data_IF_633801329982
#
_entry.id   IF_633801329982
#
_cell.length_a   1.000
_cell.length_b   1.000
_cell.length_c   1.000
_cell.angle_alpha   90.00
_cell.angle_beta   90.00
_cell.angle_gamma   90.00
#
_symmetry.space_group_name_H-M   'P 1'
#
loop_
_entity.id
_entity.type
_entity.pdbx_description
1 polymer ?
#
# COMPACT_ATOMS: atom_id res chain seq x y z
N UNK A 1 -69.20 6.29 -26.45
CA UNK A 1 -67.81 7.03 -26.16
C UNK A 1 -66.70 5.53 -25.39
N UNK A 2 -66.34 4.57 -26.53
CA UNK A 2 -65.24 3.78 -25.60
C UNK A 2 -63.72 4.23 -26.15
N UNK A 3 -63.08 4.78 -25.11
CA UNK A 3 -61.91 4.67 -25.48
C UNK A 3 -61.13 3.81 -24.70
N UNK A 4 -60.28 2.63 -25.00
CA UNK A 4 -60.11 1.65 -24.95
C UNK A 4 -58.54 2.28 -24.05
N UNK A 5 -58.42 1.24 -22.95
CA UNK A 5 -56.86 1.24 -21.93
C UNK A 5 -56.16 0.73 -22.80
N UNK A 6 -55.15 1.63 -22.48
CA UNK A 6 -53.59 1.26 -23.06
C UNK A 6 -52.96 0.03 -22.48
N UNK A 7 -52.66 -1.19 -22.44
CA UNK A 7 -51.89 -2.15 -22.07
C UNK A 7 -50.46 -1.77 -21.90
N UNK A 8 -49.70 -1.57 -20.67
CA UNK A 8 -48.52 -1.55 -20.97
C UNK A 8 -47.95 -2.78 -21.24
N UNK A 9 -46.77 -2.37 -22.29
CA UNK A 9 -46.13 -3.92 -22.46
C UNK A 9 -45.16 -4.77 -21.86
N UNK A 10 -46.09 -6.05 -21.14
CA UNK A 10 -45.57 -6.81 -20.60
C UNK A 10 -44.71 -7.27 -21.07
N UNK A 11 -43.03 -7.25 -21.08
CA UNK A 11 -41.64 -7.60 -21.91
C UNK A 11 -42.54 -9.53 -21.14
N UNK A 12 -42.41 -10.29 -22.67
CA UNK A 12 -42.11 -11.72 -22.69
C UNK A 12 -41.15 -12.40 -21.62
N UNK A 13 -41.70 -13.62 -20.83
CA UNK A 13 -40.55 -14.28 -19.87
C UNK A 13 -39.31 -13.80 -21.02
N UNK A 14 -39.22 -14.55 -22.25
CA UNK A 14 -38.09 -14.77 -22.66
C UNK A 14 -37.11 -13.90 -23.38
N UNK A 15 -37.73 -12.28 -23.34
CA UNK A 15 -37.15 -11.27 -23.50
C UNK A 15 -36.37 -10.94 -21.86
N UNK A 16 -36.99 -11.08 -21.10
CA UNK A 16 -37.07 -11.03 -20.26
C UNK A 16 -35.14 -11.83 -19.64
N UNK A 17 -35.43 -12.74 -19.96
CA UNK A 17 -34.46 -13.47 -19.94
C UNK A 17 -32.96 -13.44 -20.44
N UNK A 18 -33.51 -12.94 -21.89
CA UNK A 18 -32.73 -12.70 -22.63
C UNK A 18 -31.63 -11.29 -21.88
N UNK A 19 -32.74 -10.14 -21.94
CA UNK A 19 -32.27 -8.73 -21.39
C UNK A 19 -31.24 -9.05 -20.09
N UNK A 20 -31.68 -10.24 -19.00
CA UNK A 20 -30.98 -10.65 -17.89
C UNK A 20 -29.92 -11.07 -18.38
N UNK A 21 -29.55 -12.16 -19.26
CA UNK A 21 -28.33 -12.69 -19.96
C UNK A 21 -27.34 -11.61 -20.12
N UNK A 22 -27.88 -10.79 -21.19
CA UNK A 22 -26.90 -9.50 -21.86
C UNK A 22 -26.76 -8.10 -21.18
N UNK A 23 -27.71 -8.04 -19.79
CA UNK A 23 -27.05 -6.86 -18.45
C UNK A 23 -25.72 -7.48 -17.78
N UNK A 24 -25.71 -9.54 -17.94
CA UNK A 24 -24.77 -10.21 -17.09
C UNK A 24 -23.92 -10.26 -18.21
N UNK A 25 -23.47 -10.17 -18.67
CA UNK A 25 -22.60 -10.70 -20.23
C UNK A 25 -21.72 -9.17 -19.77
N UNK A 26 -22.65 -7.92 -20.02
CA UNK A 26 -21.93 -6.95 -20.07
C UNK A 26 -21.35 -6.38 -18.90
N UNK A 27 -21.68 -6.61 -17.19
CA UNK A 27 -21.55 -6.69 -16.55
C UNK A 27 -20.24 -7.57 -16.23
N UNK A 28 -19.80 -8.56 -16.86
CA UNK A 28 -19.08 -9.73 -16.70
C UNK A 28 -17.64 -8.67 -17.51
N UNK A 29 -18.23 -8.17 -18.82
CA UNK A 29 -16.79 -7.50 -19.54
C UNK A 29 -16.71 -6.33 -18.97
N UNK A 30 -17.26 -5.44 -18.40
CA UNK A 30 -16.75 -4.35 -17.67
C UNK A 30 -16.02 -4.93 -16.56
N UNK A 31 -16.33 -5.92 -15.66
CA UNK A 31 -15.46 -6.21 -14.48
C UNK A 31 -14.35 -6.48 -15.31
N UNK A 32 -13.63 -7.48 -16.24
CA UNK A 32 -12.84 -7.75 -16.77
C UNK A 32 -12.02 -7.23 -17.28
N UNK A 33 -12.25 -6.13 -17.81
CA UNK A 33 -11.31 -4.60 -18.15
C UNK A 33 -10.87 -4.21 -17.33
N UNK A 34 -11.64 -4.25 -15.95
CA UNK A 34 -11.04 -3.24 -14.72
C UNK A 34 -10.08 -4.08 -14.49
N UNK A 35 -10.24 -5.66 -14.76
CA UNK A 35 -9.07 -6.30 -13.81
C UNK A 35 -7.59 -6.12 -14.42
N UNK A 36 -8.10 -5.88 -16.02
CA UNK A 36 -6.49 -6.27 -17.34
C UNK A 36 -5.74 -5.06 -17.05
N UNK A 37 -6.64 -3.69 -16.52
CA UNK A 37 -6.07 -2.37 -16.30
C UNK A 37 -4.74 -3.14 -15.25
N UNK A 38 -5.22 -3.46 -14.01
CA UNK A 38 -4.08 -3.13 -13.42
C UNK A 38 -3.51 -4.68 -13.85
N UNK A 39 -1.96 -4.57 -13.15
CA UNK A 39 -0.52 -5.26 -13.53
C UNK A 39 -0.94 -6.76 -12.80
N UNK A 40 -0.52 -7.59 -12.89
CA UNK A 40 -0.98 -8.66 -12.16
C UNK A 40 -0.37 -9.21 -11.20
N UNK A 41 1.49 -8.30 -10.75
CA UNK A 41 2.04 -8.01 -10.06
C UNK A 41 2.81 -6.76 -9.99
N UNK A 42 2.33 -6.29 -8.91
CA UNK A 42 3.39 -4.96 -8.41
C UNK A 42 4.12 -4.87 -7.31
N UNK A 43 5.68 -5.16 -8.12
CA UNK A 43 6.67 -5.24 -6.48
C UNK A 43 7.15 -3.49 -6.56
N UNK A 44 7.41 -3.45 -4.97
CA UNK A 44 7.38 -2.31 -4.53
C UNK A 44 9.29 -2.52 -3.78
N UNK A 45 10.15 -1.47 -3.71
CA UNK A 45 11.42 -1.19 -3.10
C UNK A 45 11.48 -0.37 -2.64
N UNK A 46 12.46 0.50 -1.40
CA UNK A 46 12.34 1.40 -1.14
C UNK A 46 12.96 2.02 -1.50
N UNK A 47 12.84 3.93 -1.30
CA UNK A 47 13.41 5.02 -2.02
C UNK A 47 14.60 5.07 -1.84
N UNK A 48 15.91 5.42 -2.78
CA UNK A 48 16.90 5.86 -2.82
C UNK A 48 17.28 6.51 -1.87
N UNK A 49 16.40 7.16 -1.57
CA UNK A 49 16.37 8.74 -0.65
C UNK A 49 17.65 8.56 0.92
N UNK A 50 17.76 7.75 1.42
CA UNK A 50 18.70 7.80 2.45
C UNK A 50 19.90 6.62 1.73
N UNK A 51 20.19 6.83 0.82
CA UNK A 51 21.30 6.57 0.21
C UNK A 51 22.11 7.21 -0.42
N UNK A 52 21.42 8.67 -0.32
CA UNK A 52 22.02 9.86 -0.57
C UNK A 52 22.59 10.81 0.72
N UNK A 53 20.94 10.77 1.09
CA UNK A 53 20.72 11.10 2.52
C UNK A 53 21.97 10.97 3.91
N UNK A 54 22.03 9.92 3.79
CA UNK A 54 22.68 8.83 5.23
C UNK A 54 24.25 9.58 5.31
N UNK A 55 24.92 9.10 4.16
CA UNK A 55 26.14 9.79 3.78
C UNK A 55 26.51 10.97 4.30
N UNK A 56 25.46 12.18 4.08
CA UNK A 56 25.29 13.66 4.28
C UNK A 56 25.16 13.65 5.58
N UNK A 57 24.13 12.98 6.31
CA UNK A 57 24.29 13.38 7.76
C UNK A 57 25.53 13.00 8.57
N UNK A 58 26.06 11.95 8.13
CA UNK A 58 27.09 11.48 8.52
C UNK A 58 28.41 12.64 8.21
N UNK A 59 28.13 12.73 7.35
CA UNK A 59 29.88 14.10 7.37
C UNK A 59 29.32 15.38 7.98
N UNK A 60 27.94 15.56 8.11
CA UNK A 60 27.42 16.73 8.89
C UNK A 60 27.77 17.04 9.96
N UNK A 61 27.66 15.24 10.69
CA UNK A 61 27.66 14.92 12.28
C UNK A 61 29.13 14.60 12.53
N UNK A 62 29.87 14.29 11.81
CA UNK A 62 31.29 14.42 11.86
C UNK A 62 32.08 15.96 12.18
N UNK A 63 31.35 16.98 11.30
CA UNK A 63 31.65 18.21 11.56
C UNK A 63 31.28 18.82 12.70
N UNK A 64 30.18 18.63 13.24
CA UNK A 64 29.71 18.75 14.25
C UNK A 64 30.55 18.20 15.72
N UNK A 65 31.26 16.89 15.32
CA UNK A 65 32.11 16.34 16.16
C UNK A 65 33.09 16.68 16.22
N UNK A 66 33.64 17.07 15.61
CA UNK A 66 35.41 17.96 15.39
C UNK A 66 35.20 19.59 15.98
N UNK A 67 34.22 20.25 15.34
CA UNK A 67 33.70 21.45 16.23
C UNK A 67 33.60 21.55 17.56
N UNK A 68 32.68 20.71 18.04
CA UNK A 68 32.44 19.94 19.65
C UNK A 68 33.21 20.11 20.12
N UNK A 69 34.88 19.31 19.95
CA UNK A 69 35.75 18.45 20.60
C UNK A 69 37.00 20.07 20.68
N UNK A 70 36.76 20.90 19.27
CA UNK A 70 37.43 21.80 19.45
C UNK A 70 37.18 22.69 20.44
N UNK A 71 35.99 23.12 20.54
CA UNK A 71 35.00 23.72 21.74
C UNK A 71 35.40 23.16 23.24
N UNK A 72 36.17 22.45 23.42
CA UNK A 72 35.94 21.57 24.63
C UNK A 72 34.86 21.40 25.10
N UNK A 73 33.21 21.60 24.66
CA UNK A 73 32.17 21.26 25.20
C UNK A 73 31.97 19.67 25.23
N UNK A 74 31.87 19.24 26.59
CA UNK A 74 31.81 17.63 26.68
C UNK A 74 30.24 17.13 26.33
N UNK A 75 29.53 17.92 26.36
CA UNK A 75 28.27 17.94 26.37
C UNK A 75 27.37 17.58 25.24
N UNK A 76 28.28 18.70 24.41
CA UNK A 76 28.31 19.13 22.78
C UNK A 76 28.78 17.16 21.59
N UNK A 77 30.37 17.54 22.88
CA UNK A 77 30.81 16.12 22.14
C UNK A 77 30.46 14.87 22.06
N UNK A 78 29.32 14.89 23.38
CA UNK A 78 28.58 13.44 23.37
C UNK A 78 27.62 13.39 22.49
N UNK A 79 26.87 14.21 22.42
CA UNK A 79 25.41 14.47 21.66
C UNK A 79 26.11 14.58 20.35
N UNK A 80 26.91 14.94 19.55
CA UNK A 80 27.90 15.09 18.41
C UNK A 80 27.95 13.59 18.02
N UNK A 81 28.65 12.67 19.11
CA UNK A 81 28.87 11.48 18.98
C UNK A 81 27.71 10.34 18.78
N UNK A 82 26.89 10.47 19.34
CA UNK A 82 25.67 9.92 19.20
C UNK A 82 24.87 10.01 17.67
N UNK A 83 25.26 11.08 17.37
CA UNK A 83 24.35 11.51 15.91
C UNK A 83 25.68 10.82 15.36
N UNK A 84 27.15 10.55 15.22
CA UNK A 84 27.52 9.86 14.04
C UNK A 84 27.06 8.54 14.27
N UNK A 85 27.35 7.90 15.11
CA UNK A 85 26.49 6.53 15.51
C UNK A 85 25.65 5.86 14.96
N UNK A 86 24.48 7.14 15.04
CA UNK A 86 23.06 6.90 14.92
C UNK A 86 22.97 7.37 13.07
N UNK A 87 23.71 8.03 12.61
CA UNK A 87 24.06 8.92 10.91
C UNK A 87 24.69 7.35 10.34
N UNK A 88 26.10 6.48 11.02
CA UNK A 88 26.37 5.44 10.36
C UNK A 88 25.16 4.57 10.16
N UNK A 89 24.73 4.11 11.59
CA UNK A 89 23.38 3.11 10.94
C UNK A 89 22.14 3.42 10.27
N UNK A 90 21.83 4.28 10.03
CA UNK A 90 20.34 4.62 8.50
C UNK A 90 21.65 4.30 7.69
N UNK A 91 23.06 5.01 7.54
CA UNK A 91 23.85 4.57 6.26
C UNK A 91 24.23 3.54 6.03
N UNK A 92 24.28 2.25 6.86
CA UNK A 92 24.62 0.88 6.85
C UNK A 92 23.10 0.22 6.27
N UNK A 93 21.94 0.60 7.15
CA UNK A 93 21.10 0.22 6.81
C UNK A 93 20.26 0.36 5.38
N UNK A 94 20.40 1.40 5.03
CA UNK A 94 20.07 1.85 3.39
C UNK A 94 21.00 1.51 2.34
N UNK A 95 21.85 1.01 2.61
CA UNK A 95 22.92 0.74 1.60
C UNK A 95 22.55 0.00 0.09
N UNK A 96 21.65 -0.87 0.57
CA UNK A 96 20.77 -1.60 -0.88
C UNK A 96 19.30 -0.91 -0.59
N UNK A 97 19.21 -0.12 -0.35
CA UNK A 97 18.08 0.87 -0.48
C UNK A 97 16.88 0.77 -1.74
N UNK A 98 15.93 0.09 -2.20
CA UNK A 98 16.07 0.11 -3.90
C UNK A 98 16.50 -1.31 -4.23
N UNK A 99 17.10 -1.90 -3.72
CA UNK A 99 17.57 -3.45 -4.29
C UNK A 99 16.36 -4.54 -3.74
N UNK A 100 15.78 -4.54 -2.23
CA UNK A 100 14.99 -5.50 -2.02
C UNK A 100 13.72 -4.98 -2.09
N UNK A 101 12.70 -5.99 -2.60
CA UNK A 101 11.48 -5.68 -2.67
C UNK A 101 11.18 -6.32 -1.13
N UNK A 102 10.31 -5.42 -0.55
CA UNK A 102 9.59 -5.63 0.80
C UNK A 102 7.82 -5.67 0.50
N UNK A 103 7.04 -5.29 -0.40
CA UNK A 103 5.95 -5.09 -0.21
C UNK A 103 5.76 -5.48 -1.82
N UNK A 104 4.86 -6.73 -2.32
CA UNK A 104 4.31 -7.21 -3.40
C UNK A 104 2.96 -6.79 -3.40
N UNK A 105 2.01 -6.60 -4.75
CA UNK A 105 0.38 -6.19 -4.65
C UNK A 105 0.73 -6.86 -6.04
N UNK A 106 -0.54 -8.16 -5.12
CA UNK A 106 -0.97 -8.70 -6.49
C UNK A 106 -2.61 -8.33 -6.72
N UNK A 107 -3.00 -8.95 -7.63
CA UNK A 107 -4.84 -8.78 -8.49
C UNK A 107 -5.71 -8.94 -7.29
N UNK A 108 -5.41 -9.45 -6.07
CA UNK A 108 -5.97 -9.62 -5.01
C UNK A 108 -5.26 -9.43 -3.42
N UNK A 109 -4.56 -9.98 -3.68
CA UNK A 109 -3.98 -9.81 -2.06
C UNK A 109 -2.18 -8.57 -1.98
N UNK A 110 -2.26 -8.12 -0.48
CA UNK A 110 -0.92 -7.20 -0.76
C UNK A 110 -0.07 -7.97 0.00
N UNK A 111 0.87 -8.74 -0.12
CA UNK A 111 2.44 -8.97 0.36
C UNK A 111 3.06 -7.87 1.04
N UNK A 112 3.33 -7.92 2.39
CA UNK A 112 4.34 -7.16 3.19
C UNK A 112 5.49 -7.85 4.02
N UNK A 113 7.09 -8.26 3.94
CA UNK A 113 7.87 -9.34 4.58
C UNK A 113 7.07 -9.22 5.91
N UNK A 114 6.80 -8.06 6.90
CA UNK A 114 6.53 -8.32 8.63
C UNK A 114 5.81 -8.64 8.65
N UNK A 115 4.58 -9.11 7.95
CA UNK A 115 3.18 -9.46 8.14
C UNK A 115 3.65 -11.30 7.77
N UNK A 116 2.96 -11.89 8.85
CA UNK A 116 2.85 -13.66 8.76
C UNK A 116 1.67 -13.99 7.73
N UNK A 117 0.83 -13.08 7.13
CA UNK A 117 -0.46 -13.71 6.07
C UNK A 117 -0.27 -12.30 5.12
N UNK A 118 -0.78 -12.43 3.39
CA UNK A 118 -1.13 -11.48 3.15
C UNK A 118 -2.21 -10.71 3.27
N UNK A 119 -2.53 -9.70 3.04
CA UNK A 119 -4.50 -9.13 3.04
C UNK A 119 -4.85 -9.19 2.06
N UNK A 120 -6.16 -9.06 2.17
CA UNK A 120 -7.34 -9.70 1.15
C UNK A 120 -7.16 -7.90 0.39
N UNK A 121 -7.08 -7.52 -0.43
CA UNK A 121 -7.51 -6.13 -1.36
C UNK A 121 -8.55 -5.70 -0.74
N UNK A 122 -9.73 -6.65 -1.42
CA UNK A 122 -11.02 -6.91 -1.61
C UNK A 122 -11.46 -6.45 -0.01
N UNK A 123 -11.16 -6.68 1.21
CA UNK A 123 -11.50 -6.64 2.90
C UNK A 123 -11.02 -5.15 3.03
N UNK A 124 -10.27 -4.37 2.17
CA UNK A 124 -9.80 -2.90 2.50
C UNK A 124 -10.48 -1.81 1.78
N UNK A 125 -11.35 -1.29 3.32
CA UNK A 125 -12.40 -0.17 3.21
C UNK A 125 -11.92 1.35 2.71
N UNK A 126 -10.96 1.47 3.60
CA UNK A 126 -10.41 3.25 3.29
C UNK A 126 -8.69 3.14 3.45
N UNK A 127 -8.19 3.69 2.69
CA UNK A 127 -6.52 3.89 2.52
C UNK A 127 -6.03 5.27 2.00
N UNK A 128 -5.53 5.75 3.22
CA UNK A 128 -4.69 6.80 3.44
C UNK A 128 -3.31 6.63 3.45
N UNK A 129 -2.95 7.33 2.25
CA UNK A 129 -1.14 7.46 2.42
C UNK A 129 -0.78 8.99 2.67
N UNK A 130 0.55 8.97 3.61
CA UNK A 130 1.15 10.04 4.45
C UNK A 130 2.14 10.33 4.14
N UNK A 131 2.99 11.53 3.52
CA UNK A 131 4.18 11.56 4.17
C UNK A 131 4.62 12.31 5.48
N UNK A 132 5.04 11.42 6.09
CA UNK A 132 5.73 12.06 7.63
C UNK A 132 7.32 12.48 7.89
N UNK A 133 7.77 13.04 6.09
CA UNK A 133 8.63 13.85 5.85
C UNK A 133 9.68 12.75 6.07
N UNK A 134 9.53 11.55 7.09
CA UNK A 134 11.37 10.46 7.21
C UNK A 134 10.56 9.70 6.58
N UNK A 135 9.05 9.00 6.61
CA UNK A 135 8.56 7.79 6.61
C UNK A 135 7.60 8.40 5.65
N UNK A 136 7.43 7.28 4.87
CA UNK A 136 6.04 7.27 4.20
C UNK A 136 4.77 6.39 5.16
N UNK A 137 3.82 6.78 5.54
CA UNK A 137 2.69 6.19 6.13
C UNK A 137 1.85 5.37 5.05
N UNK A 138 1.28 4.61 4.75
CA UNK A 138 0.01 3.73 4.88
C UNK A 138 -0.70 2.99 5.22
N UNK A 139 -2.02 3.75 5.51
CA UNK A 139 -2.88 3.06 6.46
C UNK A 139 -4.07 2.24 5.59
N UNK A 140 -4.22 1.42 5.56
CA UNK A 140 -5.16 0.36 5.03
C UNK A 140 -5.82 0.06 6.11
N UNK A 141 -7.26 0.69 6.57
CA UNK A 141 -8.22 0.17 6.98
C UNK A 141 -9.56 -1.05 6.58
N UNK A 142 -9.33 -1.92 7.23
CA UNK A 142 -9.98 -3.29 6.77
C UNK A 142 -11.28 -3.32 7.28
N UNK A 143 -12.46 -4.23 6.65
CA UNK A 143 -14.08 -4.53 7.43
C UNK A 143 -13.75 -4.93 8.86
N UNK A 144 -14.68 -4.77 9.59
CA UNK A 144 -14.78 -5.13 10.74
C UNK A 144 -15.10 -6.84 11.06
N UNK A 145 -15.60 -7.32 10.18
CA UNK A 145 -14.96 -8.92 9.86
C UNK A 145 -13.84 -9.59 9.20
N UNK A 146 -12.45 -8.54 8.42
CA UNK A 146 -11.79 -8.83 7.78
C UNK A 146 -10.57 -9.59 8.94
N UNK A 147 -9.62 -10.66 8.41
CA UNK A 147 -9.25 -11.60 9.33
C UNK A 147 -7.56 -10.88 9.36
N UNK A 148 -7.77 -10.15 10.61
CA UNK A 148 -6.38 -9.02 10.48
C UNK A 148 -4.72 -9.97 10.67
N UNK A 149 -4.22 -10.32 10.31
CA UNK A 149 -2.64 -10.60 9.92
C UNK A 149 -2.05 -10.37 11.28
N UNK A 150 -1.17 -11.23 11.34
CA UNK A 150 0.05 -10.82 12.68
C UNK A 150 1.31 -10.25 12.48
N UNK A 151 1.65 -9.19 12.72
CA UNK A 151 3.01 -8.49 12.35
C UNK A 151 4.28 -9.07 13.68
N UNK A 152 5.37 -9.08 12.86
CA UNK A 152 6.41 -9.39 13.86
C UNK A 152 7.24 -7.72 13.41
N UNK A 153 8.44 -8.01 14.27
CA UNK A 153 9.33 -6.22 14.28
C UNK A 153 10.45 -6.69 13.48
N UNK A 154 10.80 -6.13 12.24
CA UNK A 154 11.79 -6.04 11.77
C UNK A 154 13.12 -5.65 12.43
N UNK A 155 13.57 -6.45 13.13
CA UNK A 155 15.20 -6.33 14.28
C UNK A 155 15.76 -5.48 13.76
N UNK A 156 16.13 -4.18 14.31
CA UNK A 156 17.25 -3.02 14.07
C UNK A 156 17.06 -2.51 12.58
N UNK A 157 15.45 -2.19 12.62
CA UNK A 157 15.48 -1.33 11.49
C UNK A 157 14.74 0.34 11.59
N UNK A 158 15.79 1.13 11.42
CA UNK A 158 15.87 2.25 11.98
C UNK A 158 15.00 3.30 10.52
N UNK A 159 14.01 3.81 10.74
CA UNK A 159 13.49 3.96 9.30
C UNK A 159 13.02 2.60 8.32
N UNK A 160 12.94 1.39 8.67
CA UNK A 160 12.57 0.52 7.98
C UNK A 160 11.76 0.31 7.36
N UNK A 161 11.52 -0.91 6.63
CA UNK A 161 9.77 -1.11 6.00
C UNK A 161 9.42 -2.45 7.24
N UNK A 162 8.03 -1.36 8.15
CA UNK A 162 7.01 -2.35 8.89
C UNK A 162 5.67 -2.19 8.45
N UNK A 163 5.23 -2.83 8.35
CA UNK A 163 3.79 -2.79 8.63
C UNK A 163 3.18 -4.17 9.88
N UNK A 164 2.34 -2.72 10.68
CA UNK A 164 2.02 -3.39 12.34
C UNK A 164 0.50 -3.49 11.89
N UNK A 165 0.15 -4.42 11.86
CA UNK A 165 -1.47 -5.01 11.90
C UNK A 165 -2.15 -4.38 13.67
N UNK A 166 -3.11 -3.80 13.64
CA UNK A 166 -3.62 -2.78 14.78
C UNK A 166 -5.46 -3.18 14.91
N UNK A 167 -6.01 -3.75 15.68
CA UNK A 167 -7.38 -3.57 15.87
C UNK A 167 -8.39 -2.78 16.72
N UNK A 168 -7.34 -1.78 16.91
CA UNK A 168 -8.14 -0.41 17.68
C UNK A 168 -7.75 1.03 16.80
N UNK A 169 -8.61 2.25 16.65
CA UNK A 169 -9.75 2.15 16.94
C UNK A 169 -11.16 0.98 16.10
N UNK A 170 -10.65 0.64 14.75
CA UNK A 170 -10.91 -0.18 13.87
C UNK A 170 -9.77 -1.10 13.08
N UNK A 171 -10.21 -2.07 12.53
CA UNK A 171 -9.29 -3.20 12.74
C UNK A 171 -8.29 -2.57 10.89
N UNK A 172 -6.95 -1.91 11.18
CA UNK A 172 -6.19 -1.37 10.01
C UNK A 172 -4.94 -1.79 10.32
N UNK A 173 -4.44 -1.58 9.08
CA UNK A 173 -2.81 -2.06 9.09
C UNK A 173 -1.97 -0.78 8.59
N UNK A 174 -0.93 -0.63 9.24
CA UNK A 174 -0.32 0.60 8.82
C UNK A 174 1.10 0.03 8.38
N UNK A 175 1.56 0.51 7.20
CA UNK A 175 3.00 0.06 6.87
C UNK A 175 3.78 1.90 6.66
N UNK A 176 4.90 1.27 7.18
CA UNK A 176 6.02 2.59 7.40
C UNK A 176 6.51 2.25 6.46
N UNK A 177 7.24 3.18 5.43
CA UNK A 177 8.50 2.52 4.64
C UNK A 177 9.12 3.78 4.28
N UNK A 178 10.68 3.75 3.86
CA UNK A 178 11.43 5.38 3.06
C UNK A 178 10.68 5.51 2.37
N UNK A 179 9.90 5.35 1.73
CA UNK A 179 8.99 5.77 0.25
C UNK A 179 8.98 5.02 -0.20
N UNK A 180 8.03 4.98 -1.66
CA UNK A 180 7.78 3.41 -2.34
C UNK A 180 8.61 3.65 -3.85
N UNK A 181 9.40 2.62 -4.09
CA UNK A 181 10.01 2.75 -5.82
C UNK A 181 9.12 1.19 -6.58
N UNK A 182 8.49 1.78 -7.75
CA UNK A 182 8.23 0.27 -9.11
C UNK A 182 8.95 0.88 -10.21
N UNK A 183 9.79 -0.09 -10.45
CA UNK A 183 9.87 0.09 -12.18
C UNK A 183 11.08 1.10 -12.22
N UNK A 184 11.93 1.24 -11.18
CA UNK A 184 12.65 2.54 -10.75
C UNK A 184 13.16 3.92 -10.72
N UNK A 185 11.38 3.73 -10.56
CA UNK A 185 10.75 5.27 -10.23
C UNK A 185 9.92 5.26 -8.87
N UNK A 186 10.76 6.41 -8.34
CA UNK A 186 9.83 7.30 -6.81
C UNK A 186 8.66 7.15 -6.92
N UNK A 187 7.38 6.94 -6.31
CA UNK A 187 6.20 7.09 -6.41
C UNK A 187 5.54 8.29 -5.44
N UNK A 188 4.69 9.18 -5.47
CA UNK A 188 4.36 10.04 -4.38
C UNK A 188 3.66 9.69 -3.86
N UNK A 189 2.64 10.48 -2.56
CA UNK A 189 1.67 9.84 -2.16
C UNK A 189 0.44 9.71 -3.07
N UNK A 190 0.17 10.05 -4.01
CA UNK A 190 -0.88 10.36 -4.36
C UNK A 190 -1.07 9.19 -5.44
N UNK A 191 -0.40 8.83 -6.13
CA UNK A 191 0.38 7.89 -6.70
C UNK A 191 0.43 6.38 -5.92
N UNK A 192 1.08 6.67 -4.99
CA UNK A 192 0.29 5.05 -3.89
C UNK A 192 -0.84 4.85 -3.81
N UNK A 193 -1.56 5.87 -3.23
CA UNK A 193 -2.88 5.89 -3.06
C UNK A 193 -3.79 5.72 -4.11
N UNK A 194 -3.58 5.72 -5.05
CA UNK A 194 -4.30 5.80 -6.45
C UNK A 194 -4.15 3.79 -7.07
N UNK A 195 -2.70 3.46 -6.64
CA UNK A 195 -2.17 2.57 -7.17
C UNK A 195 -2.61 1.55 -6.42
N UNK A 196 -3.03 1.75 -5.36
CA UNK A 196 -3.44 0.38 -4.54
C UNK A 196 -5.20 0.50 -4.17
N UNK A 197 -5.81 2.03 -4.38
CA UNK A 197 -7.04 2.19 -4.96
C UNK A 197 -7.42 1.00 -5.93
N UNK A 198 -6.73 1.47 -7.19
CA UNK A 198 -6.96 0.31 -8.04
C UNK A 198 -6.68 -1.22 -8.06
N UNK A 199 -6.00 -1.68 -7.42
CA UNK A 199 -5.85 -2.88 -6.91
C UNK A 199 -6.98 -3.32 -5.94
N UNK A 200 -7.26 -2.32 -4.74
CA UNK A 200 -8.46 -3.24 -4.23
C UNK A 200 -9.80 -2.99 -5.38
N UNK A 201 -10.06 -1.84 -6.14
CA UNK A 201 -11.11 -2.09 -6.87
C UNK A 201 -11.37 -3.17 -8.22
N UNK A 202 -9.87 -3.44 -8.35
CA UNK A 202 -9.83 -4.88 -9.43
C UNK A 202 -10.21 -5.74 -8.19
N UNK A 203 -9.70 -5.99 -6.90
CA UNK A 203 -10.40 -7.47 -6.70
C UNK A 203 -11.62 -7.09 -5.66
N UNK A 204 -12.12 -6.25 -5.46
CA UNK A 204 -13.62 -6.52 -5.46
C UNK A 204 -14.37 -6.61 -6.53
N UNK A 205 -13.98 -5.96 -7.72
CA UNK A 205 -14.30 -6.90 -9.06
C UNK A 205 -14.22 -8.09 -9.36
N UNK A 206 -12.87 -8.91 -8.69
CA UNK A 206 -12.83 -10.09 -9.18
C UNK A 206 -14.03 -11.01 -8.18
N UNK A 207 -14.23 -10.15 -6.98
CA UNK A 207 -15.03 -11.06 -5.71
C UNK A 207 -16.24 -11.45 -6.43
N UNK A 208 -16.71 -9.98 -7.27
CA UNK A 208 -17.94 -9.89 -7.91
C UNK A 208 -18.12 -11.06 -8.39
N UNK A 209 -17.56 -10.94 -9.33
CA UNK A 209 -17.33 -12.32 -10.89
C UNK A 209 -17.65 -13.52 -10.49
N UNK A 210 -16.63 -13.68 -9.53
CA UNK A 210 -16.58 -15.16 -8.83
C UNK A 210 -17.69 -15.29 -8.22
N UNK A 211 -18.55 -14.41 -7.38
CA UNK A 211 -19.93 -14.55 -7.11
C UNK A 211 -20.80 -14.42 -8.19
N UNK A 212 -20.95 -13.85 -9.51
CA UNK A 212 -21.70 -14.59 -10.20
C UNK A 212 -21.56 -15.42 -11.24
N UNK A 213 -20.40 -16.10 -10.98
CA UNK A 213 -20.02 -17.71 -12.06
C UNK A 213 -20.48 -18.84 -10.92
N UNK A 214 -20.31 -18.51 -9.91
CA UNK A 214 -21.04 -19.54 -8.88
C UNK A 214 -22.27 -19.81 -8.76
N UNK A 215 -23.13 -18.63 -8.38
CA UNK A 215 -24.30 -18.37 -8.26
C UNK A 215 -25.47 -18.36 -9.47
N UNK A 216 -25.38 -18.83 -10.85
CA UNK A 216 -25.70 -18.55 -12.07
C UNK A 216 -25.37 -18.87 -13.17
#
# INVERSE_FOLDING_TARGET
MNTPQHPDPSLSPDEYGQSRAAQRDRVIAELRLMIERVPEQTEFTNSRRYKLWGPIMLLVSLGMLAMAINMGRTGLTVCAGFLVVFSLLVTWQHRDAGKQVFMRLTRRQLFVDTLDAPIEMAEVQDILVKDEGLLTLQKLTLDSHAHLPTHHVARLQVFGNQAMALNKPEPHVRIHSAGLMTGGRKLDCDEIAALLGAYRDAACAQQQLDALQVHG
#
